data_IF_473821769642
#
_entry.id   IF_473821769642
#
_cell.length_a   1.000
_cell.length_b   1.000
_cell.length_c   1.000
_cell.angle_alpha   90.00
_cell.angle_beta   90.00
_cell.angle_gamma   90.00
#
_symmetry.space_group_name_H-M   'P 1'
#
loop_
_entity.id
_entity.type
_entity.pdbx_description
1 polymer ?
#
# COMPACT_ATOMS: atom_id res chain seq x y z
N UNK A 1 24.77 -23.19 3.44
CA UNK A 1 23.58 -23.84 2.88
C UNK A 1 22.29 -23.36 3.40
N UNK A 2 22.44 -22.45 4.58
CA UNK A 2 20.53 -21.58 4.77
C UNK A 2 20.69 -20.82 3.82
N UNK A 3 22.22 -19.63 3.56
CA UNK A 3 21.26 -18.74 2.23
C UNK A 3 20.58 -18.68 1.26
N UNK A 4 20.80 -20.01 0.83
CA UNK A 4 20.10 -20.71 -0.49
C UNK A 4 18.53 -20.84 -0.27
N UNK A 5 18.31 -21.01 1.13
CA UNK A 5 16.79 -21.63 1.18
C UNK A 5 16.36 -20.48 1.70
N UNK A 6 16.96 -18.79 2.24
CA UNK A 6 16.00 -17.73 2.57
C UNK A 6 15.84 -16.99 1.33
N UNK A 7 16.96 -16.89 0.76
CA UNK A 7 16.47 -16.39 -0.53
C UNK A 7 15.93 -16.86 -1.50
N UNK A 8 15.64 -18.36 -1.55
CA UNK A 8 14.87 -19.11 -2.46
C UNK A 8 12.85 -18.47 -2.41
N UNK A 9 12.83 -18.11 -1.07
CA UNK A 9 11.60 -18.13 0.17
C UNK A 9 11.44 -16.72 -0.95
N UNK A 10 12.50 -15.54 -0.41
CA UNK A 10 11.57 -13.98 -1.27
C UNK A 10 11.19 -14.27 -2.52
N UNK A 11 11.45 -15.43 -3.09
CA UNK A 11 11.17 -15.41 -4.89
C UNK A 11 9.60 -16.41 -5.20
N UNK A 12 9.48 -17.03 -3.71
CA UNK A 12 8.17 -18.18 -4.23
C UNK A 12 6.68 -16.75 -4.45
N UNK A 13 6.04 -17.99 -5.25
CA UNK A 13 5.01 -17.48 -5.97
C UNK A 13 4.16 -16.44 -4.63
N UNK A 14 3.46 -15.20 -4.93
CA UNK A 14 2.58 -14.51 -4.30
C UNK A 14 1.04 -14.56 -4.70
N UNK A 15 0.19 -14.02 -3.64
CA UNK A 15 -1.05 -14.56 -4.44
C UNK A 15 -1.86 -13.40 -4.33
N UNK A 16 -3.26 -13.24 -5.41
CA UNK A 16 -4.06 -11.92 -5.20
C UNK A 16 -4.61 -12.15 -4.04
N UNK A 17 -4.91 -10.71 -3.40
CA UNK A 17 -5.58 -9.83 -3.97
C UNK A 17 -4.31 -8.60 -4.07
N UNK A 18 -3.00 -8.83 -2.55
CA UNK A 18 -2.22 -7.55 -2.54
C UNK A 18 -0.89 -8.02 -3.71
N UNK A 19 -1.17 -8.70 -4.68
CA UNK A 19 -0.05 -9.07 -5.47
C UNK A 19 1.61 -8.25 -5.46
N UNK A 20 1.04 -7.24 -5.51
CA UNK A 20 1.99 -5.72 -5.91
C UNK A 20 2.41 -5.24 -4.34
N UNK A 21 2.13 -5.08 -3.28
CA UNK A 21 1.99 -4.39 -1.86
C UNK A 21 3.00 -5.88 -1.48
N UNK A 22 2.65 -6.74 -1.87
CA UNK A 22 3.37 -8.44 -1.14
C UNK A 22 4.38 -8.14 -1.83
N UNK A 23 4.59 -8.00 -3.34
CA UNK A 23 6.15 -8.19 -3.99
C UNK A 23 7.02 -6.92 -3.24
N UNK A 24 6.32 -5.20 -2.93
CA UNK A 24 7.26 -4.62 -2.71
C UNK A 24 7.93 -5.26 -0.89
N UNK A 25 6.93 -5.69 -0.39
CA UNK A 25 7.40 -6.16 1.03
C UNK A 25 8.26 -7.35 0.64
N UNK A 26 7.95 -8.49 0.11
CA UNK A 26 9.63 -9.07 0.04
C UNK A 26 10.75 -8.30 -0.12
N UNK A 27 10.46 -7.79 -1.17
CA UNK A 27 11.66 -7.26 -1.95
C UNK A 27 12.06 -6.70 -0.73
N UNK A 28 11.57 -5.57 -0.57
CA UNK A 28 12.00 -4.73 0.48
C UNK A 28 12.90 -4.70 2.06
N UNK A 29 11.87 -5.80 2.67
CA UNK A 29 12.28 -6.71 3.55
C UNK A 29 13.54 -7.68 3.37
N UNK A 30 14.05 -8.09 2.40
CA UNK A 30 14.63 -9.03 2.08
C UNK A 30 16.09 -7.90 2.11
N UNK A 31 16.12 -6.90 1.21
CA UNK A 31 16.88 -5.93 1.11
C UNK A 31 17.20 -5.46 2.91
N UNK A 32 16.56 -5.12 3.18
CA UNK A 32 16.66 -4.57 4.88
C UNK A 32 17.69 -5.54 5.84
N UNK A 33 17.13 -7.05 5.45
CA UNK A 33 17.68 -7.91 6.25
C UNK A 33 18.81 -8.63 5.38
N UNK A 34 19.20 -7.82 4.48
CA UNK A 34 20.93 -8.09 4.04
C UNK A 34 20.44 -9.61 3.10
N UNK A 35 19.20 -10.34 2.87
CA UNK A 35 19.27 -11.19 1.97
C UNK A 35 19.69 -11.23 0.27
N UNK A 36 19.16 -9.85 0.02
CA UNK A 36 19.58 -8.96 -1.19
C UNK A 36 21.00 -8.02 -0.97
N UNK A 37 22.45 -8.39 -0.69
CA UNK A 37 22.86 -7.04 -0.42
C UNK A 37 23.26 -6.09 -1.27
N UNK A 38 23.80 -5.00 -0.76
CA UNK A 38 23.50 -3.81 -1.44
C UNK A 38 24.74 -4.14 -2.66
N UNK A 39 24.32 -3.43 -3.79
CA UNK A 39 24.71 -3.21 -5.14
C UNK A 39 24.82 -5.19 -5.55
N UNK A 40 23.88 -5.75 -4.96
CA UNK A 40 23.83 -6.97 -6.05
C UNK A 40 22.76 -6.79 -7.40
N UNK A 41 22.65 -7.64 -7.94
CA UNK A 41 21.88 -7.70 -9.27
C UNK A 41 20.76 -8.10 -8.98
N UNK A 42 19.56 -8.08 -9.16
CA UNK A 42 18.39 -8.68 -9.35
C UNK A 42 18.47 -9.73 -10.92
N UNK A 43 17.39 -10.86 -10.57
CA UNK A 43 17.08 -11.26 -11.87
C UNK A 43 16.78 -10.33 -12.69
N UNK A 44 16.72 -10.84 -14.13
CA UNK A 44 15.73 -10.15 -15.31
C UNK A 44 14.47 -10.13 -15.13
N UNK A 45 13.87 -9.56 -15.24
CA UNK A 45 12.09 -9.17 -14.97
C UNK A 45 11.42 -10.16 -15.58
N UNK A 46 11.63 -10.87 -16.91
CA UNK A 46 11.01 -12.03 -16.99
C UNK A 46 11.16 -12.96 -16.00
N UNK A 47 12.25 -13.51 -15.79
CA UNK A 47 12.72 -14.59 -14.81
C UNK A 47 11.90 -14.16 -13.26
N UNK A 48 12.30 -13.01 -12.78
CA UNK A 48 11.94 -12.90 -11.61
C UNK A 48 10.25 -12.87 -11.62
N UNK A 49 9.45 -12.36 -12.18
CA UNK A 49 7.84 -12.60 -12.90
C UNK A 49 7.38 -14.14 -12.88
N UNK A 50 7.96 -15.06 -13.64
CA UNK A 50 7.57 -16.29 -13.49
C UNK A 50 7.83 -16.94 -12.47
N UNK A 51 9.23 -17.02 -11.50
CA UNK A 51 9.15 -17.25 -9.79
C UNK A 51 8.38 -16.28 -9.28
N UNK A 52 7.87 -15.46 -9.24
CA UNK A 52 6.54 -14.78 -8.21
C UNK A 52 5.80 -15.35 -8.74
N UNK A 53 5.44 -15.86 -9.77
CA UNK A 53 4.07 -16.51 -10.29
C UNK A 53 2.75 -15.14 -10.89
N UNK A 54 3.62 -13.94 -11.11
CA UNK A 54 3.07 -12.51 -11.47
C UNK A 54 3.08 -12.31 -12.57
N UNK A 55 1.93 -11.79 -13.16
CA UNK A 55 1.95 -10.38 -14.18
C UNK A 55 3.66 -9.71 -14.31
N UNK A 56 4.26 -9.64 -15.55
CA UNK A 56 5.27 -8.28 -15.56
C UNK A 56 4.61 -6.74 -15.46
N UNK A 57 3.68 -6.75 -15.44
CA UNK A 57 3.33 -5.46 -15.43
C UNK A 57 3.06 -5.30 -14.29
N UNK A 58 2.59 -5.93 -13.05
CA UNK A 58 2.69 -5.98 -11.70
C UNK A 58 4.37 -5.88 -11.15
N UNK A 59 4.70 -6.79 -11.62
CA UNK A 59 6.33 -7.02 -11.56
C UNK A 59 6.78 -5.33 -11.48
N UNK A 60 6.44 -5.17 -12.80
CA UNK A 60 7.39 -3.52 -12.93
C UNK A 60 6.73 -2.71 -12.09
N UNK A 61 5.52 -2.19 -11.93
CA UNK A 61 5.41 -1.43 -10.65
C UNK A 61 5.95 -1.32 -9.42
N UNK A 62 5.79 -2.62 -8.65
CA UNK A 62 6.95 -3.25 -7.61
C UNK A 62 8.37 -2.30 -7.63
N UNK A 63 8.84 -3.15 -8.86
CA UNK A 63 10.42 -2.59 -8.88
C UNK A 63 10.29 -1.11 -9.28
N UNK A 64 9.07 -0.65 -9.53
CA UNK A 64 9.09 1.13 -9.76
C UNK A 64 9.09 1.65 -8.71
N UNK A 65 8.59 1.58 -7.60
CA UNK A 65 8.10 1.71 -6.51
C UNK A 65 9.13 1.50 -5.36
N UNK A 66 10.03 0.46 -5.26
CA UNK A 66 11.40 0.16 -5.04
C UNK A 66 12.33 1.43 -5.39
N UNK A 67 12.20 1.91 -7.04
CA UNK A 67 13.47 2.47 -7.30
C UNK A 67 13.02 3.74 -6.82
N UNK A 68 11.97 4.09 -6.58
CA UNK A 68 11.03 5.57 -6.66
C UNK A 68 11.65 5.89 -4.90
N UNK A 69 11.57 4.72 -4.32
CA UNK A 69 11.38 5.14 -3.01
C UNK A 69 13.34 4.70 -2.43
N UNK A 70 14.24 4.35 -3.40
CA UNK A 70 15.59 4.25 -3.12
C UNK A 70 16.15 3.31 -2.83
N UNK A 71 15.17 2.11 -2.80
CA UNK A 71 15.99 0.25 -2.07
C UNK A 71 16.72 -0.27 -3.35
N UNK A 72 16.11 0.29 -5.05
CA UNK A 72 16.57 0.07 -5.97
C UNK A 72 17.27 0.46 -6.78
N UNK A 73 17.96 0.54 -8.36
CA UNK A 73 18.77 1.48 -8.42
C UNK A 73 18.28 0.56 -10.43
N UNK A 74 17.90 1.20 -11.11
CA UNK A 74 17.66 1.00 -12.77
C UNK A 74 18.70 1.03 -13.30
N UNK A 75 19.68 0.82 -14.34
CA UNK A 75 20.50 0.94 -14.94
C UNK A 75 19.83 1.21 -16.22
N UNK A 76 20.11 1.60 -16.96
CA UNK A 76 20.26 1.35 -18.77
C UNK A 76 21.35 0.88 -19.71
N UNK A 77 20.86 0.05 -20.80
CA UNK A 77 22.06 -0.38 -21.63
C UNK A 77 22.26 -1.66 -21.88
N UNK A 78 23.53 -2.00 -22.41
CA UNK A 78 24.04 -3.26 -22.30
C UNK A 78 23.98 -4.55 -21.36
N UNK A 79 24.82 -3.53 -20.56
CA UNK A 79 25.36 -3.68 -19.09
C UNK A 79 24.00 -3.63 -18.14
N UNK A 80 22.84 -3.42 -18.16
CA UNK A 80 21.74 -2.30 -17.34
C UNK A 80 21.26 -3.86 -16.63
N UNK A 81 20.32 -3.26 -15.90
CA UNK A 81 19.53 -3.75 -14.89
C UNK A 81 18.84 -3.59 -13.76
N UNK A 82 18.26 -4.15 -12.83
CA UNK A 82 18.31 -3.77 -11.35
C UNK A 82 19.45 -4.59 -10.39
N UNK A 83 19.41 -3.10 -10.13
CA UNK A 83 20.69 -3.34 -8.70
C UNK A 83 19.82 -2.75 -7.29
N UNK A 84 20.25 -3.89 -6.14
CA UNK A 84 20.22 -3.25 -4.93
C UNK A 84 20.74 -1.71 -4.58
N UNK A 85 20.86 -0.36 -4.07
CA UNK A 85 20.90 0.66 -3.86
C UNK A 85 22.38 0.22 -3.07
N UNK A 86 23.53 0.52 -3.08
CA UNK A 86 24.44 0.93 -1.97
C UNK A 86 24.39 1.32 -0.83
N UNK A 87 23.09 2.67 -0.67
CA UNK A 87 22.70 2.65 0.51
C UNK A 87 21.12 2.96 0.24
N UNK A 88 20.53 1.70 0.93
CA UNK A 88 18.99 2.25 0.48
C UNK A 88 18.55 2.81 1.36
N UNK A 89 18.18 3.61 1.67
CA UNK A 89 17.60 4.88 2.31
C UNK A 89 16.79 4.07 3.62
N UNK A 90 17.24 4.77 5.12
CA UNK A 90 16.95 4.62 6.14
C UNK A 90 15.90 5.53 6.42
N UNK A 91 14.95 5.10 6.18
CA UNK A 91 13.34 6.15 6.78
C UNK A 91 13.98 7.12 8.08
N UNK A 92 13.56 8.04 7.94
CA UNK A 92 13.56 8.85 8.99
C UNK A 92 12.95 8.80 10.40
N UNK A 93 12.79 7.75 10.76
CA UNK A 93 12.00 7.40 12.29
C UNK A 93 12.33 5.95 12.45
N UNK A 94 11.38 5.42 13.38
CA UNK A 94 11.41 3.98 13.66
C UNK A 94 10.09 4.01 13.79
N UNK A 95 9.16 2.35 13.33
CA UNK A 95 7.80 2.47 13.26
C UNK A 95 7.44 2.27 14.82
N UNK A 96 6.79 2.32 15.37
CA UNK A 96 5.57 2.32 16.72
C UNK A 96 5.73 1.06 16.99
N UNK A 97 6.05 0.56 17.98
CA UNK A 97 5.82 -1.04 18.52
C UNK A 97 4.85 -1.24 18.50
N UNK A 98 3.23 -0.57 18.21
CA UNK A 98 2.16 -1.36 18.06
C UNK A 98 1.28 -0.84 16.64
N UNK A 99 2.21 -0.73 15.70
CA UNK A 99 1.42 -0.09 14.65
C UNK A 99 0.78 -1.15 14.02
N UNK A 100 0.83 -2.46 14.65
CA UNK A 100 -0.15 -3.86 13.80
C UNK A 100 -1.58 -3.46 14.30
N UNK A 101 -1.73 -2.95 15.70
CA UNK A 101 -2.67 -2.93 16.65
C UNK A 101 -3.40 -1.99 16.23
N UNK A 102 -2.79 -0.72 15.62
CA UNK A 102 -3.46 -0.20 14.55
C UNK A 102 -3.98 -0.06 13.57
N UNK A 103 -3.01 -0.84 12.50
CA UNK A 103 -3.38 -1.63 11.61
C UNK A 103 -4.99 -2.90 11.82
N UNK A 104 -4.95 -3.66 13.00
CA UNK A 104 -6.21 -4.06 12.76
C UNK A 104 -7.22 -3.65 13.26
N UNK A 105 -6.96 -2.29 14.14
CA UNK A 105 -8.22 -1.38 14.90
C UNK A 105 -8.73 -1.30 13.02
N UNK A 106 -8.28 -0.35 12.16
CA UNK A 106 -8.35 0.24 10.90
C UNK A 106 -9.32 -0.77 10.23
N UNK A 107 -8.86 -2.34 10.02
CA UNK A 107 -9.61 -3.05 9.33
C UNK A 107 -11.28 -3.05 10.24
N UNK A 108 -11.46 -3.17 11.50
CA UNK A 108 -11.96 -3.63 12.05
C UNK A 108 -13.16 -2.28 11.95
N UNK A 109 -12.75 -1.13 12.01
CA UNK A 109 -13.50 0.01 11.80
C UNK A 109 -13.59 -0.07 10.40
N UNK A 110 -13.07 0.24 9.50
CA UNK A 110 -13.18 0.55 7.96
C UNK A 110 -13.96 -0.15 7.52
N UNK A 111 -13.74 -1.65 7.48
CA UNK A 111 -14.64 -2.91 6.68
C UNK A 111 -15.66 -2.54 7.27
N UNK A 112 -16.42 -2.38 8.87
CA UNK A 112 -17.80 -2.09 8.84
C UNK A 112 -17.99 -0.99 8.75
N UNK A 113 -17.73 0.20 8.83
CA UNK A 113 -18.17 1.41 7.42
C UNK A 113 -18.56 1.39 6.20
N UNK A 114 -17.74 0.48 5.83
CA UNK A 114 -17.77 0.18 4.49
C UNK A 114 -18.65 -0.68 3.87
N UNK A 115 -19.50 -1.90 4.80
CA UNK A 115 -20.87 -2.23 4.54
C UNK A 115 -21.55 -1.47 5.12
N UNK A 116 -21.92 -0.52 6.42
CA UNK A 116 -23.09 0.40 6.21
C UNK A 116 -23.49 1.34 5.93
N UNK A 117 -22.03 1.93 4.94
CA UNK A 117 -22.10 3.16 4.03
C UNK A 117 -22.92 2.67 2.91
N UNK A 118 -21.99 1.07 2.22
CA UNK A 118 -23.36 0.08 0.80
C UNK A 118 -24.84 0.26 1.30
N UNK A 119 -24.99 -0.22 2.54
CA UNK A 119 -26.48 -0.63 3.09
C UNK A 119 -27.21 0.88 3.25
N UNK A 120 -26.69 2.10 3.63
CA UNK A 120 -27.51 2.62 3.62
C UNK A 120 -27.80 3.79 2.77
N UNK A 121 -26.67 3.81 1.46
CA UNK A 121 -26.63 4.44 0.34
C UNK A 121 -27.23 5.88 0.46
N UNK A 122 -26.14 6.73 1.21
CA UNK A 122 -25.75 8.08 1.69
C UNK A 122 -25.13 8.75 -0.16
N UNK A 123 -25.71 8.69 -1.59
CA UNK A 123 -25.30 9.07 -2.18
C UNK A 123 -24.62 10.48 -2.51
N UNK A 124 -25.04 11.54 -1.94
CA UNK A 124 -24.33 12.96 -1.33
C UNK A 124 -22.91 12.66 -0.90
N UNK A 125 -22.71 11.33 -0.08
CA UNK A 125 -21.51 10.74 0.69
C UNK A 125 -20.77 10.64 -0.26
N UNK A 126 -21.02 9.84 -1.12
CA UNK A 126 -20.48 8.97 -2.53
C UNK A 126 -19.66 9.95 -3.17
N UNK A 127 -20.43 11.26 -3.61
CA UNK A 127 -20.37 12.55 -4.43
C UNK A 127 -19.17 12.97 -3.72
N UNK A 128 -18.48 13.16 -2.89
CA UNK A 128 -17.84 13.81 -1.92
C UNK A 128 -16.56 13.19 -2.06
N UNK A 129 -16.62 11.62 -1.91
CA UNK A 129 -15.53 10.72 -1.84
C UNK A 129 -14.96 10.60 -3.75
N UNK A 130 -15.76 11.14 -4.81
CA UNK A 130 -15.12 10.50 -5.66
C UNK A 130 -14.33 12.20 -6.04
N UNK A 131 -15.11 13.43 -5.11
CA UNK A 131 -14.48 14.73 -5.45
C UNK A 131 -12.90 14.52 -4.89
N UNK A 132 -12.62 13.92 -3.54
CA UNK A 132 -11.36 13.56 -2.69
C UNK A 132 -10.75 12.69 -4.04
N UNK A 133 -10.74 11.50 -4.41
CA UNK A 133 -9.88 11.00 -5.41
C UNK A 133 -9.16 11.90 -6.51
N UNK A 134 -10.51 12.49 -6.86
CA UNK A 134 -9.64 13.43 -7.92
C UNK A 134 -8.62 14.30 -7.22
N UNK A 135 -9.54 14.65 -6.14
CA UNK A 135 -8.20 15.54 -5.21
C UNK A 135 -6.80 14.91 -4.90
N UNK A 136 -6.68 13.49 -4.47
CA UNK A 136 -6.05 12.58 -4.44
C UNK A 136 -4.70 12.58 -5.80
N UNK A 137 -5.12 13.01 -6.93
CA UNK A 137 -4.70 12.72 -8.34
C UNK A 137 -4.13 13.77 -8.37
N UNK A 138 -5.01 14.94 -8.17
CA UNK A 138 -4.44 16.39 -8.32
C UNK A 138 -3.39 16.74 -7.61
N UNK A 139 -2.99 15.78 -6.09
CA UNK A 139 -2.02 16.03 -5.55
C UNK A 139 -0.87 16.42 -6.14
N UNK A 140 0.11 17.08 -6.63
CA UNK A 140 1.42 17.58 -6.41
C UNK A 140 2.46 17.11 -5.40
N UNK A 141 2.23 17.02 -3.82
CA UNK A 141 2.93 16.42 -2.89
C UNK A 141 1.95 15.77 -1.49
N UNK A 142 2.59 14.98 -0.69
CA UNK A 142 1.64 13.77 -0.44
C UNK A 142 1.37 14.52 0.98
N UNK A 143 1.67 15.65 1.24
CA UNK A 143 0.55 16.49 2.90
C UNK A 143 -0.71 16.41 2.17
N UNK A 144 -0.49 16.30 0.46
CA UNK A 144 -2.02 17.46 -0.06
C UNK A 144 -2.83 16.32 -0.29
N UNK A 145 -2.03 14.97 -0.99
CA UNK A 145 -2.59 13.63 -0.78
C UNK A 145 -3.20 13.31 0.49
N UNK A 146 -2.59 12.82 1.43
CA UNK A 146 -2.80 12.49 2.84
C UNK A 146 -4.06 12.92 3.52
N UNK A 147 -4.29 14.44 2.96
CA UNK A 147 -5.40 15.22 3.47
C UNK A 147 -6.80 14.78 2.92
N UNK A 148 -6.39 14.44 1.72
CA UNK A 148 -7.77 14.36 0.96
C UNK A 148 -8.10 12.73 1.06
N UNK A 149 -7.37 11.83 1.20
CA UNK A 149 -7.11 10.65 1.60
C UNK A 149 -8.11 10.50 2.91
N UNK A 150 -7.27 11.07 4.20
CA UNK A 150 -7.96 11.06 5.35
C UNK A 150 -9.37 11.58 5.42
N UNK A 151 -9.91 12.65 4.56
CA UNK A 151 -11.22 13.11 4.33
C UNK A 151 -11.87 11.48 3.70
N UNK A 152 -11.59 11.42 2.55
CA UNK A 152 -12.07 9.85 2.05
C UNK A 152 -12.51 9.15 3.00
N UNK A 153 -11.72 8.72 3.75
CA UNK A 153 -12.03 7.54 4.97
C UNK A 153 -13.04 7.88 6.18
N UNK A 154 -12.78 9.07 6.09
CA UNK A 154 -13.50 10.19 7.20
C UNK A 154 -15.01 9.96 6.56
N UNK A 155 -15.25 10.61 5.17
CA UNK A 155 -16.39 10.69 4.50
C UNK A 155 -17.19 9.01 4.43
N UNK A 156 -16.25 8.06 3.81
CA UNK A 156 -17.01 6.73 4.18
C UNK A 156 -17.61 6.54 5.72
N UNK A 157 -16.92 6.73 7.00
CA UNK A 157 -17.90 6.72 8.12
C UNK A 157 -18.88 7.30 8.20
N UNK A 158 -18.62 8.90 7.61
CA UNK A 158 -20.06 9.87 7.68
C UNK A 158 -21.00 9.41 7.16
N UNK A 159 -20.99 8.39 5.76
CA UNK A 159 -21.73 7.55 5.37
C UNK A 159 -23.01 6.86 5.81
N UNK A 160 -22.08 6.29 6.75
CA UNK A 160 -23.18 5.18 7.63
C UNK A 160 -24.07 6.11 8.59
N UNK A 161 -23.99 7.72 8.66
CA UNK A 161 -24.48 8.07 9.54
C UNK A 161 -24.13 8.10 11.20
N UNK A 162 -23.31 7.46 11.19
CA UNK A 162 -23.24 6.75 12.63
C UNK A 162 -21.88 8.13 13.51
N UNK A 163 -22.27 8.49 14.30
CA UNK A 163 -21.35 9.73 14.49
C UNK A 163 -20.66 8.89 15.43
N UNK A 164 -20.39 7.75 16.53
CA UNK A 164 -19.46 7.30 17.25
C UNK A 164 -18.29 6.32 15.89
N UNK A 165 -19.11 6.13 14.83
CA UNK A 165 -18.22 5.53 13.86
C UNK A 165 -17.13 6.56 12.88
N UNK A 166 -17.86 7.98 13.06
CA UNK A 166 -17.24 8.98 12.59
C UNK A 166 -16.13 9.26 13.30
N UNK A 167 -16.36 9.16 14.89
CA UNK A 167 -15.26 9.49 15.93
C UNK A 167 -14.07 8.40 15.94
N UNK A 168 -14.85 7.27 15.68
CA UNK A 168 -13.26 6.46 15.58
C UNK A 168 -12.50 6.31 14.35
N UNK A 169 -12.93 6.10 13.23
CA UNK A 169 -12.58 6.48 11.96
C UNK A 169 -11.44 7.91 12.47
N UNK A 170 -11.77 8.84 12.58
CA UNK A 170 -10.71 10.08 12.66
C UNK A 170 -9.81 10.02 13.86
N UNK A 171 -10.05 9.46 14.92
CA UNK A 171 -8.86 8.64 15.53
C UNK A 171 -8.17 8.24 14.33
N UNK A 172 -7.94 6.54 14.29
CA UNK A 172 -7.15 5.69 13.57
C UNK A 172 -6.64 6.25 12.33
N UNK A 173 -7.43 7.17 11.61
CA UNK A 173 -6.63 7.66 11.15
C UNK A 173 -5.32 8.96 11.07
N UNK A 174 -6.11 9.63 12.44
CA UNK A 174 -4.75 10.22 12.94
C UNK A 174 -3.35 9.67 13.56
N UNK A 175 -3.46 8.38 13.80
CA UNK A 175 -2.88 7.36 14.07
C UNK A 175 -2.21 6.60 12.98
N UNK A 176 -2.50 7.03 11.97
CA UNK A 176 -2.61 6.11 10.50
C UNK A 176 -1.27 7.25 10.25
N UNK A 177 -2.00 8.60 10.05
CA UNK A 177 -1.19 9.54 9.23
C UNK A 177 0.39 9.33 10.11
N UNK A 178 0.59 9.51 11.47
CA UNK A 178 1.87 9.53 12.30
C UNK A 178 2.64 7.81 11.96
N UNK A 179 2.37 7.04 11.58
CA UNK A 179 2.68 5.29 11.30
C UNK A 179 3.21 5.92 9.81
N UNK A 180 2.65 6.50 8.81
CA UNK A 180 3.28 5.98 7.44
C UNK A 180 4.21 7.31 6.88
N UNK A 181 3.89 8.48 8.26
CA UNK A 181 5.22 9.76 8.03
C UNK A 181 6.58 9.23 7.83
N UNK A 182 7.10 8.10 8.57
CA UNK A 182 8.02 7.06 8.55
C UNK A 182 8.57 6.32 7.49
N UNK A 183 7.75 6.47 6.77
CA UNK A 183 7.96 5.64 5.54
C UNK A 183 8.36 6.54 4.10
N UNK A 184 8.76 6.30 2.94
CA UNK A 184 8.45 7.15 1.33
C UNK A 184 7.60 6.88 1.17
N UNK A 185 6.75 7.84 0.32
CA UNK A 185 5.38 7.54 -0.23
C UNK A 185 5.67 7.67 -2.03
N UNK A 186 6.09 6.37 -2.80
CA UNK A 186 6.02 6.50 -3.91
C UNK A 186 5.18 6.65 -4.93
N UNK A 187 5.01 7.53 -6.15
CA UNK A 187 3.68 7.64 -6.78
C UNK A 187 3.47 6.58 -7.22
N UNK A 188 3.52 5.37 -7.48
CA UNK A 188 3.53 4.52 -7.91
C UNK A 188 2.37 3.53 -6.66
N UNK A 189 2.38 3.96 -5.33
CA UNK A 189 1.80 3.25 -4.53
C UNK A 189 0.45 4.27 -4.31
N UNK A 190 0.46 5.42 -4.79
CA UNK A 190 -0.62 6.54 -4.45
C UNK A 190 -1.83 6.29 -5.53
N UNK A 191 -1.31 6.18 -6.63
CA UNK A 191 -1.49 5.50 -7.97
C UNK A 191 -2.84 4.58 -8.01
N UNK A 192 -2.01 3.71 -7.49
CA UNK A 192 -2.56 2.45 -6.83
C UNK A 192 -3.72 2.40 -6.11
N UNK A 193 -3.47 2.79 -4.65
CA UNK A 193 -4.53 3.13 -3.54
C UNK A 193 -5.29 4.12 -4.46
N UNK A 194 -5.38 5.13 -5.01
CA UNK A 194 -6.65 5.53 -5.78
C UNK A 194 -7.60 4.99 -6.38
N UNK A 195 -6.84 3.66 -7.37
CA UNK A 195 -7.74 3.03 -8.54
C UNK A 195 -8.38 1.99 -7.06
N UNK A 196 -7.84 1.35 -6.30
CA UNK A 196 -8.70 1.21 -5.78
C UNK A 196 -10.10 1.63 -4.60
N UNK A 197 -9.83 2.77 -4.29
CA UNK A 197 -10.63 4.14 -4.28
C UNK A 197 -12.12 4.31 -4.80
N UNK A 198 -11.85 4.12 -6.25
CA UNK A 198 -12.11 4.07 -7.36
C UNK A 198 -13.34 2.91 -7.27
N UNK A 199 -12.45 1.61 -7.45
CA UNK A 199 -13.59 0.10 -6.95
C UNK A 199 -14.03 0.19 -6.03
N UNK A 200 -13.37 0.73 -5.12
CA UNK A 200 -14.54 0.70 -3.35
C UNK A 200 -15.97 1.90 -3.82
N UNK A 201 -15.99 2.73 -4.59
CA UNK A 201 -16.96 3.35 -4.39
C UNK A 201 -17.50 2.93 -5.71
N UNK A 202 -17.40 2.03 -6.84
CA UNK A 202 -18.57 1.39 -7.88
C UNK A 202 -19.13 0.67 -6.63
N UNK A 203 -18.68 -0.29 -5.67
CA UNK A 203 -19.19 -1.18 -5.29
C UNK A 203 -20.04 -0.73 -4.05
N UNK A 204 -19.71 0.64 -3.46
CA UNK A 204 -20.51 1.43 -2.54
C UNK A 204 -21.91 1.87 -3.51
N UNK A 205 -21.67 1.93 -3.91
CA UNK A 205 -22.84 3.00 -5.18
C UNK A 205 -23.61 1.43 -5.66
N UNK A 206 -22.99 0.73 -6.17
CA UNK A 206 -24.34 -0.50 -6.34
C UNK A 206 -24.59 -1.43 -5.04
N UNK A 207 -24.82 -0.82 -3.79
CA UNK A 207 -24.64 -1.26 -2.66
C UNK A 207 -24.17 -3.11 -1.99
N UNK A 208 -23.45 -3.15 -2.89
CA UNK A 208 -22.41 -4.52 -2.41
C UNK A 208 -21.92 -4.25 -1.62
N UNK A 209 -22.36 -4.26 -0.48
CA UNK A 209 -21.84 -4.53 0.74
C UNK A 209 -20.42 -5.49 1.46
N UNK A 210 -20.70 -6.46 0.88
CA UNK A 210 -19.38 -7.82 0.60
C UNK A 210 -18.55 -7.44 0.07
N UNK A 211 -18.65 -6.89 -1.41
CA UNK A 211 -17.68 -6.80 -2.21
C UNK A 211 -16.99 -5.34 -1.50
N UNK A 212 -17.64 -4.17 -1.06
CA UNK A 212 -17.38 -2.77 -0.83
C UNK A 212 -16.12 -3.42 0.55
N UNK A 213 -16.50 -4.01 1.50
CA UNK A 213 -15.62 -4.49 2.57
C UNK A 213 -14.61 -5.84 2.10
N UNK A 214 -14.76 -6.43 0.76
CA UNK A 214 -13.78 -7.48 0.70
C UNK A 214 -12.43 -6.15 0.00
N UNK A 215 -13.21 -5.22 -1.10
CA UNK A 215 -12.21 -4.46 -1.87
C UNK A 215 -11.16 -3.53 -0.19
N UNK A 216 -12.20 -2.73 0.40
CA UNK A 216 -11.57 -2.08 1.71
C UNK A 216 -10.44 -2.96 2.38
N UNK A 217 -10.74 -3.94 2.63
CA UNK A 217 -10.14 -5.20 3.41
C UNK A 217 -8.29 -5.37 2.59
N UNK A 218 -8.54 -5.72 1.04
CA UNK A 218 -7.46 -5.64 0.67
C UNK A 218 -6.65 -4.20 -0.07
N UNK A 219 -7.21 -3.35 0.24
CA UNK A 219 -6.19 -2.11 -0.24
C UNK A 219 -5.71 -1.44 2.05
N UNK A 220 -6.33 -2.20 2.48
CA UNK A 220 -5.77 -1.98 4.37
C UNK A 220 -4.45 -2.82 4.34
N UNK A 221 -4.97 -4.12 3.91
CA UNK A 221 -3.69 -5.04 3.82
C UNK A 221 -2.56 -4.63 2.75
N UNK A 222 -2.88 -3.82 1.62
CA UNK A 222 -2.22 -3.06 0.75
C UNK A 222 -1.04 -2.34 1.15
N UNK A 223 -1.87 -1.45 1.71
CA UNK A 223 -0.43 -0.60 3.00
C UNK A 223 -0.33 -1.17 4.00
N UNK A 224 -0.34 -2.50 4.58
CA UNK A 224 0.15 -3.30 5.71
C UNK A 224 1.62 -3.55 5.08
N UNK A 225 1.40 -4.39 4.44
CA UNK A 225 2.83 -4.67 3.00
C UNK A 225 3.64 -3.80 2.90
N UNK A 226 2.95 -2.41 2.19
CA UNK A 226 3.84 -1.27 1.99
C UNK A 226 4.60 -1.05 3.09
N UNK A 227 4.11 -0.49 4.10
CA UNK A 227 4.75 -0.31 5.62
C UNK A 227 5.68 -1.33 5.88
N UNK A 228 5.35 -2.24 5.70
CA UNK A 228 6.32 -3.48 6.20
C UNK A 228 7.54 -3.44 5.12
N UNK A 229 7.70 -3.69 4.00
CA UNK A 229 8.68 -3.32 2.78
C UNK A 229 9.26 -2.00 3.11
N UNK A 230 8.82 -1.05 2.94
CA UNK A 230 9.61 0.51 3.03
C UNK A 230 9.89 1.13 4.65
N UNK A 231 9.59 0.50 5.68
CA UNK A 231 9.76 0.81 6.75
C UNK A 231 11.23 0.62 6.95
N UNK A 232 11.99 1.56 7.30
CA UNK A 232 13.65 1.84 8.13
C UNK A 232 13.99 1.18 8.36
N UNK A 233 15.33 0.50 8.66
CA UNK A 233 15.67 -0.23 9.28
C UNK A 233 16.01 -0.30 10.74
N UNK A 234 15.64 -0.81 11.70
CA UNK A 234 15.88 -0.75 13.14
C UNK A 234 17.54 -0.95 13.25
#
# INVERSE_FOLDING_TARGET
MEGASALAAVFEPVSPPTTFEETVERLGTAIRVGLLPPGSRLPPERELAEQLGIARSTLRQALTTLVQSGHLISLRGRTGGTFVSAAPPLGSGKLRADWRDVLDARVAIECGAAVLAAERGRHEAFARMEELVEAMDAAGEFEAYRVADVRFHITLAEATGAARLVAAMTQVQGEMTELISVIPHPETVLEHANDEHRTLLTALRAANACEAAGILRAHLRGTEHIIAGLAPST
#
